data_IF_843235991305
#
_entry.id   IF_843235991305
#
_cell.length_a   1.000
_cell.length_b   1.000
_cell.length_c   1.000
_cell.angle_alpha   90.00
_cell.angle_beta   90.00
_cell.angle_gamma   90.00
#
_symmetry.space_group_name_H-M   'P 1'
#
loop_
_entity.id
_entity.type
_entity.pdbx_description
1 polymer ?
#
# COMPACT_ATOMS: atom_id res chain seq x y z
N UNK A 1 -41.02 -75.09 10.02
CA UNK A 1 -40.37 -73.85 10.41
C UNK A 1 -40.73 -73.08 9.79
N UNK A 2 -41.80 -71.88 9.64
CA UNK A 2 -41.96 -70.83 10.86
C UNK A 2 -40.28 -69.92 10.91
N UNK A 3 -40.70 -69.03 10.68
CA UNK A 3 -39.81 -67.83 11.06
C UNK A 3 -40.12 -66.39 10.73
N UNK A 4 -41.21 -66.06 11.14
CA UNK A 4 -41.65 -64.27 10.56
C UNK A 4 -40.52 -63.42 11.46
N UNK A 5 -41.14 -62.03 10.87
CA UNK A 5 -40.96 -60.60 11.28
C UNK A 5 -39.63 -60.15 11.69
N UNK A 6 -39.52 -58.43 11.26
CA UNK A 6 -39.96 -57.70 11.92
C UNK A 6 -39.41 -56.25 11.21
N UNK A 7 -40.37 -55.16 10.31
CA UNK A 7 -39.96 -53.73 10.35
C UNK A 7 -40.07 -53.03 11.79
N UNK A 8 -39.50 -51.81 11.94
CA UNK A 8 -39.42 -50.98 12.94
C UNK A 8 -39.46 -49.93 12.51
N UNK A 9 -40.89 -48.81 12.11
CA UNK A 9 -40.73 -47.50 12.76
C UNK A 9 -41.06 -47.50 13.75
N UNK A 10 -40.85 -46.39 14.59
CA UNK A 10 -41.19 -45.75 15.49
C UNK A 10 -41.24 -44.46 15.50
N UNK A 11 -42.51 -43.57 14.98
CA UNK A 11 -42.55 -42.39 15.51
C UNK A 11 -43.29 -42.39 16.78
N UNK A 12 -42.69 -41.28 17.31
CA UNK A 12 -43.55 -40.53 18.74
C UNK A 12 -43.19 -39.37 18.68
N UNK A 13 -43.43 -38.15 18.28
CA UNK A 13 -44.33 -37.53 18.54
C UNK A 13 -43.93 -36.16 19.85
N UNK A 14 -44.20 -34.63 18.77
CA UNK A 14 -44.26 -33.45 19.69
C UNK A 14 -45.34 -33.35 21.22
N UNK A 15 -45.35 -32.27 21.72
CA UNK A 15 -45.18 -30.66 21.21
C UNK A 15 -44.03 -29.45 22.06
N UNK A 16 -44.27 -28.63 21.34
CA UNK A 16 -44.08 -27.12 22.07
C UNK A 16 -44.92 -27.00 23.45
N UNK A 17 -45.24 -25.55 23.84
CA UNK A 17 -44.16 -24.53 24.04
C UNK A 17 -44.52 -23.98 25.70
N UNK A 18 -44.20 -23.27 26.03
CA UNK A 18 -44.38 -21.93 27.09
C UNK A 18 -43.36 -20.68 27.35
N UNK A 19 -44.18 -19.40 27.17
CA UNK A 19 -43.53 -18.28 26.77
C UNK A 19 -43.28 -17.80 28.22
N UNK A 20 -42.42 -15.89 28.20
CA UNK A 20 -42.75 -15.19 29.27
C UNK A 20 -42.47 -15.19 30.73
N UNK A 21 -41.63 -14.32 31.12
CA UNK A 21 -41.21 -13.57 32.40
C UNK A 21 -40.09 -12.41 31.45
N UNK A 22 -41.28 -11.31 31.30
CA UNK A 22 -40.90 -9.75 30.94
C UNK A 22 -40.11 -9.26 32.54
N UNK A 23 -38.95 -8.69 32.87
CA UNK A 23 -38.69 -7.89 33.34
C UNK A 23 -37.95 -6.54 33.11
N UNK A 24 -38.11 -5.55 33.47
CA UNK A 24 -37.33 -3.98 32.44
C UNK A 24 -35.44 -3.96 32.78
N UNK A 25 -34.90 -3.83 31.67
CA UNK A 25 -33.33 -3.28 31.84
C UNK A 25 -33.75 -1.82 31.67
N UNK A 26 -33.57 -1.15 32.86
CA UNK A 26 -33.13 0.17 33.33
C UNK A 26 -31.93 0.35 32.15
N UNK A 27 -32.50 1.59 30.93
CA UNK A 27 -31.55 2.47 30.05
C UNK A 27 -31.71 3.71 31.00
N UNK A 28 -30.22 3.56 31.38
CA UNK A 28 -29.43 4.58 32.02
C UNK A 28 -29.05 5.63 30.41
N UNK A 29 -29.41 6.99 30.73
CA UNK A 29 -29.34 7.87 30.15
C UNK A 29 -28.31 8.25 28.89
N UNK A 30 -28.38 9.16 27.50
CA UNK A 30 -27.18 9.42 26.97
C UNK A 30 -27.11 10.62 27.05
N UNK A 31 -25.59 10.97 27.08
CA UNK A 31 -25.05 11.93 27.32
C UNK A 31 -25.21 12.83 25.66
N UNK A 32 -25.61 14.33 25.39
CA UNK A 32 -25.45 14.81 24.05
C UNK A 32 -24.02 14.67 23.32
N UNK A 33 -24.65 13.94 22.56
CA UNK A 33 -23.36 14.27 21.03
C UNK A 33 -23.33 15.35 20.44
N UNK A 34 -21.94 16.32 20.76
CA UNK A 34 -22.01 17.33 19.94
C UNK A 34 -22.30 16.94 18.32
N UNK A 35 -22.73 17.08 17.39
CA UNK A 35 -23.25 16.84 16.36
C UNK A 35 -22.66 18.23 15.82
N UNK A 36 -21.50 18.36 14.97
CA UNK A 36 -21.41 19.18 13.90
C UNK A 36 -21.38 18.63 12.50
N UNK A 37 -23.15 19.27 12.35
CA UNK A 37 -23.47 19.55 11.21
C UNK A 37 -22.90 20.48 10.23
N UNK A 38 -21.89 20.34 9.04
CA UNK A 38 -21.58 20.86 7.90
C UNK A 38 -22.77 21.91 7.08
N UNK A 39 -23.49 22.32 7.04
CA UNK A 39 -24.33 22.90 6.21
C UNK A 39 -23.47 23.07 5.09
N UNK A 40 -23.06 22.88 3.67
CA UNK A 40 -23.19 23.65 2.76
C UNK A 40 -24.28 24.23 2.27
N UNK A 41 -24.59 25.34 1.80
CA UNK A 41 -25.39 26.14 1.11
C UNK A 41 -25.61 25.63 -0.74
N UNK A 42 -27.01 25.48 -0.99
CA UNK A 42 -27.29 24.81 -2.44
C UNK A 42 -27.36 25.73 -3.20
N UNK A 43 -27.22 25.76 -4.36
CA UNK A 43 -26.49 26.83 -5.72
C UNK A 43 -27.95 26.92 -5.66
N UNK A 44 -28.85 27.78 -6.07
CA UNK A 44 -30.00 28.32 -6.48
C UNK A 44 -30.70 29.31 -5.62
N UNK A 45 -30.51 30.41 -5.53
CA UNK A 45 -31.30 31.28 -4.81
C UNK A 45 -31.25 33.11 -5.33
N UNK A 46 -31.46 33.46 -6.28
CA UNK A 46 -31.50 35.11 -6.48
C UNK A 46 -32.42 35.40 -5.34
N UNK A 47 -31.21 36.36 -4.26
CA UNK A 47 -31.58 37.37 -3.67
C UNK A 47 -30.27 37.86 -2.78
N UNK A 48 -29.67 38.55 -2.72
CA UNK A 48 -28.37 38.96 -1.31
C UNK A 48 -29.61 39.65 0.07
N UNK A 49 -29.35 39.73 1.45
CA UNK A 49 -29.92 40.34 2.19
C UNK A 49 -29.31 41.57 2.47
N UNK A 50 -30.63 42.51 2.85
CA UNK A 50 -29.92 43.45 2.95
C UNK A 50 -28.72 43.71 4.51
N UNK A 51 -27.85 43.91 3.95
CA UNK A 51 -26.96 44.46 5.25
C UNK A 51 -26.61 45.96 5.12
N UNK A 52 -26.74 46.60 6.45
CA UNK A 52 -27.00 48.19 6.41
C UNK A 52 -25.63 48.31 6.74
N UNK A 53 -24.60 49.07 6.35
CA UNK A 53 -23.53 49.02 6.52
C UNK A 53 -23.15 50.57 6.36
N UNK A 54 -23.33 51.01 7.60
CA UNK A 54 -22.73 52.39 7.92
C UNK A 54 -21.51 53.11 7.22
N UNK A 55 -21.17 53.55 6.11
CA UNK A 55 -19.66 54.00 5.71
C UNK A 55 -19.62 55.39 6.39
N UNK A 56 -18.15 55.04 7.00
CA UNK A 56 -17.43 56.22 7.90
C UNK A 56 -16.82 57.12 7.05
N UNK A 57 -16.93 57.86 6.26
CA UNK A 57 -16.22 58.67 5.14
C UNK A 57 -14.80 59.15 5.96
N UNK A 58 -13.71 58.54 5.24
CA UNK A 58 -12.14 59.21 5.41
C UNK A 58 -11.98 59.13 3.50
N UNK A 59 -11.74 60.55 4.07
CA UNK A 59 -11.06 60.88 2.16
C UNK A 59 -9.82 60.91 2.32
N UNK A 60 -9.20 60.43 1.94
CA UNK A 60 -7.73 60.67 1.89
C UNK A 60 -7.33 60.57 0.28
N UNK A 61 -6.82 61.88 0.13
CA UNK A 61 -6.49 61.77 -1.42
C UNK A 61 -5.37 61.71 -1.57
N UNK A 62 -4.75 60.22 -2.65
CA UNK A 62 -3.45 59.73 -3.24
C UNK A 62 -3.69 59.98 -4.32
N UNK A 63 -2.32 60.57 -4.56
CA UNK A 63 -1.72 61.08 -6.11
C UNK A 63 -1.87 59.64 -6.89
N UNK A 64 -1.84 60.21 -7.97
CA UNK A 64 -2.37 58.64 -9.37
C UNK A 64 -0.60 58.91 -9.80
N UNK A 65 -0.16 58.43 -9.41
CA UNK A 65 1.10 57.80 -10.24
C UNK A 65 1.17 56.65 -11.08
N UNK A 66 1.39 57.15 -12.27
CA UNK A 66 1.64 56.51 -13.87
C UNK A 66 2.97 55.02 -13.49
N UNK A 67 1.63 54.46 -13.70
CA UNK A 67 2.29 52.71 -13.58
C UNK A 67 2.61 52.65 -15.32
N UNK A 68 4.00 52.28 -15.19
CA UNK A 68 5.09 52.50 -16.06
C UNK A 68 5.18 50.31 -15.90
N UNK A 69 5.41 50.01 -17.46
CA UNK A 69 4.91 48.58 -17.33
C UNK A 69 5.92 47.83 -17.71
N UNK A 70 6.36 47.30 -16.04
CA UNK A 70 7.43 46.67 -15.71
C UNK A 70 7.33 44.99 -16.47
N UNK A 71 8.30 44.87 -17.39
CA UNK A 71 8.40 43.85 -17.95
C UNK A 71 8.68 42.67 -17.25
N UNK A 72 7.50 41.82 -16.55
CA UNK A 72 8.02 40.47 -16.20
C UNK A 72 9.22 39.99 -16.64
N UNK A 73 9.89 39.10 -16.07
CA UNK A 73 10.71 38.18 -16.93
C UNK A 73 10.17 36.98 -17.28
N UNK A 74 9.26 36.38 -18.23
CA UNK A 74 8.91 34.65 -18.35
C UNK A 74 9.56 34.23 -17.60
N UNK A 75 8.99 33.70 -16.47
CA UNK A 75 9.80 32.50 -15.55
C UNK A 75 10.17 31.06 -17.01
N UNK A 76 11.32 30.81 -16.07
CA UNK A 76 12.00 29.47 -16.95
C UNK A 76 10.77 28.94 -16.97
N UNK A 77 10.73 28.46 -18.30
CA UNK A 77 9.92 26.84 -18.89
C UNK A 77 10.77 25.96 -18.13
N UNK A 78 9.68 25.15 -17.80
CA UNK A 78 10.37 23.93 -16.60
C UNK A 78 10.59 23.43 -17.48
N UNK A 79 11.79 23.00 -18.59
CA UNK A 79 12.07 22.77 -19.94
C UNK A 79 12.93 20.99 -18.75
N UNK A 80 12.00 19.90 -17.97
CA UNK A 80 12.48 18.90 -17.66
C UNK A 80 12.89 18.43 -18.88
N UNK A 81 13.75 17.59 -18.97
CA UNK A 81 14.14 16.15 -20.15
C UNK A 81 13.29 15.38 -19.72
N UNK A 82 12.75 15.08 -20.92
CA UNK A 82 11.97 13.71 -20.84
C UNK A 82 12.80 12.55 -20.59
N UNK A 83 12.15 12.37 -19.08
CA UNK A 83 13.37 11.02 -18.95
C UNK A 83 12.74 9.61 -19.67
N UNK A 84 14.14 8.61 -19.71
CA UNK A 84 14.12 7.74 -21.02
C UNK A 84 13.40 6.37 -19.68
N UNK A 85 12.07 6.12 -19.92
CA UNK A 85 11.16 5.20 -19.72
C UNK A 85 11.27 3.77 -20.08
N UNK A 86 12.69 3.90 -21.05
CA UNK A 86 12.45 2.73 -21.76
C UNK A 86 13.16 1.29 -20.95
N UNK A 87 14.24 1.43 -20.17
CA UNK A 87 14.04 0.04 -19.41
C UNK A 87 13.06 -0.39 -18.52
N UNK A 88 11.68 0.33 -18.54
CA UNK A 88 10.71 0.18 -17.88
C UNK A 88 10.37 0.79 -16.22
N UNK A 89 11.64 1.24 -15.60
CA UNK A 89 11.92 1.79 -14.81
C UNK A 89 12.69 2.75 -14.59
N UNK A 90 12.96 3.92 -13.69
CA UNK A 90 13.57 5.43 -13.51
C UNK A 90 14.00 5.54 -12.16
N UNK A 91 15.54 5.36 -12.31
CA UNK A 91 16.62 5.55 -10.99
C UNK A 91 16.00 6.79 -10.08
N UNK A 92 15.31 6.41 -9.01
CA UNK A 92 15.10 7.44 -8.07
C UNK A 92 16.48 8.50 -7.80
N UNK A 93 17.12 8.14 -8.17
CA UNK A 93 18.59 8.93 -7.38
C UNK A 93 18.60 10.28 -8.71
N UNK A 94 18.21 9.92 -10.14
CA UNK A 94 18.27 11.39 -11.18
C UNK A 94 17.29 12.51 -10.49
N UNK A 95 16.22 12.15 -9.74
CA UNK A 95 15.52 13.28 -9.46
C UNK A 95 15.59 13.14 -7.75
N UNK A 96 16.24 13.15 -7.06
CA UNK A 96 16.72 13.28 -5.69
C UNK A 96 15.51 12.15 -4.86
N UNK A 97 15.27 10.94 -5.26
CA UNK A 97 14.34 9.72 -4.37
C UNK A 97 15.85 8.86 -4.37
N UNK A 98 15.69 8.00 -3.85
CA UNK A 98 16.77 6.71 -3.41
C UNK A 98 16.29 5.35 -3.38
N UNK A 99 16.75 4.42 -2.72
CA UNK A 99 16.63 3.15 -3.04
C UNK A 99 16.45 2.84 -1.07
N UNK A 100 16.21 3.64 -0.59
CA UNK A 100 16.30 3.04 0.97
C UNK A 100 14.42 4.16 0.99
N UNK A 101 13.43 3.49 1.93
CA UNK A 101 12.54 3.69 2.53
C UNK A 101 12.89 4.66 3.29
N UNK A 102 11.69 5.15 4.43
CA UNK A 102 11.54 6.39 5.23
C UNK A 102 11.44 5.69 6.63
N UNK A 103 11.95 4.89 7.35
CA UNK A 103 11.26 4.08 8.51
C UNK A 103 11.80 5.44 9.25
N UNK A 104 13.02 6.48 9.75
CA UNK A 104 13.41 6.99 10.53
C UNK A 104 14.45 8.21 9.32
N UNK A 105 14.43 9.90 10.10
CA UNK A 105 14.39 10.43 9.42
C UNK A 105 16.36 9.97 8.53
N UNK A 106 16.72 9.16 8.63
CA UNK A 106 18.41 8.60 8.67
C UNK A 106 18.46 7.60 8.13
N UNK A 107 17.64 6.09 8.27
CA UNK A 107 17.42 5.13 8.15
C UNK A 107 16.08 4.85 7.17
N UNK A 108 16.61 3.94 6.25
CA UNK A 108 15.36 3.17 5.54
C UNK A 108 15.79 1.60 5.55
N UNK A 109 14.31 0.87 4.81
CA UNK A 109 14.83 -0.44 4.11
C UNK A 109 14.79 -0.54 2.96
N UNK A 110 15.62 -1.61 2.35
CA UNK A 110 15.66 -1.84 0.88
C UNK A 110 15.00 -1.67 0.54
N UNK A 111 14.65 -0.79 -0.72
CA UNK A 111 13.81 -1.07 -2.24
C UNK A 111 14.57 -1.87 -2.68
N UNK A 112 14.74 -3.64 -2.86
CA UNK A 112 15.43 -4.43 -3.42
C UNK A 112 15.18 -5.23 -4.49
N UNK A 113 13.74 -5.01 -4.40
CA UNK A 113 13.04 -5.57 -5.75
C UNK A 113 12.27 -4.13 -6.56
N UNK A 114 12.36 -4.72 -8.07
CA UNK A 114 12.04 -3.84 -8.69
C UNK A 114 10.53 -4.65 -10.01
N UNK A 115 9.46 -4.44 -9.69
CA UNK A 115 8.93 -5.25 -10.84
C UNK A 115 8.59 -4.33 -12.12
N UNK A 116 9.22 -4.11 -13.51
CA UNK A 116 9.55 -3.20 -14.16
C UNK A 116 7.98 -3.12 -15.31
N UNK A 117 7.99 -1.76 -15.19
CA UNK A 117 6.51 -1.07 -16.24
C UNK A 117 6.66 -1.72 -17.62
N UNK A 118 7.66 -2.93 -17.85
CA UNK A 118 7.42 -3.76 -19.19
C UNK A 118 6.81 -4.81 -18.68
N UNK A 119 6.40 -5.20 -17.46
CA UNK A 119 5.66 -6.18 -17.23
C UNK A 119 4.15 -6.45 -17.72
N UNK A 120 3.74 -7.40 -17.90
CA UNK A 120 2.24 -7.37 -18.17
C UNK A 120 1.43 -6.10 -17.64
N UNK A 121 0.39 -5.46 -18.53
CA UNK A 121 -0.20 -4.23 -17.92
C UNK A 121 -0.64 -4.20 -16.68
N UNK A 122 -1.85 -5.63 -16.61
CA UNK A 122 -2.59 -5.93 -15.27
C UNK A 122 -1.47 -5.62 -14.22
N UNK A 123 -0.72 -6.45 -13.68
CA UNK A 123 0.56 -6.43 -12.66
C UNK A 123 0.58 -5.06 -12.06
N UNK A 124 0.61 -3.80 -13.42
CA UNK A 124 0.95 -2.58 -12.84
C UNK A 124 -0.03 -2.14 -12.23
N UNK A 125 -1.42 -2.59 -12.30
CA UNK A 125 -2.38 -1.61 -11.40
C UNK A 125 -2.42 -2.55 -10.30
N UNK A 126 -2.61 -2.01 -9.24
CA UNK A 126 -2.93 -2.08 -7.86
C UNK A 126 -3.56 -3.38 -8.07
N UNK A 127 -4.80 -3.74 -8.18
CA UNK A 127 -5.67 -4.97 -8.04
C UNK A 127 -4.79 -5.91 -8.57
N UNK A 128 -4.39 -5.76 -10.18
CA UNK A 128 -3.55 -6.77 -10.67
C UNK A 128 -1.92 -7.49 -9.93
N UNK A 129 -1.47 -6.07 -9.51
CA UNK A 129 -0.15 -6.23 -7.96
C UNK A 129 -0.70 -7.02 -7.00
N UNK A 130 -1.94 -7.03 -6.39
CA UNK A 130 -2.06 -7.54 -5.10
C UNK A 130 -2.98 -9.13 -5.70
N UNK A 131 -3.53 -9.48 -6.83
CA UNK A 131 -3.57 -11.03 -7.76
C UNK A 131 -2.40 -11.58 -8.03
N UNK A 132 -1.63 -10.97 -8.33
CA UNK A 132 0.04 -11.69 -8.30
C UNK A 132 0.75 -11.65 -7.47
N UNK A 133 0.88 -10.91 -6.54
CA UNK A 133 1.82 -11.17 -5.35
C UNK A 133 0.76 -12.47 -4.22
N UNK A 134 -0.43 -12.53 -4.70
CA UNK A 134 -1.63 -13.72 -4.08
C UNK A 134 -0.93 -14.63 -4.80
N UNK A 135 -0.90 -14.87 -6.11
CA UNK A 135 0.03 -16.55 -6.80
C UNK A 135 1.55 -16.85 -6.22
N UNK A 136 2.36 -15.96 -5.76
CA UNK A 136 3.53 -16.50 -5.32
C UNK A 136 4.00 -16.24 -3.67
N UNK A 137 2.54 -16.58 -3.18
CA UNK A 137 2.64 -16.70 -1.50
C UNK A 137 2.51 -15.59 -1.11
N UNK A 138 1.87 -14.53 -0.97
CA UNK A 138 1.81 -13.56 -0.16
C UNK A 138 0.26 -12.74 0.22
N UNK A 139 -0.27 -12.35 1.34
CA UNK A 139 -1.45 -11.63 0.90
C UNK A 139 -1.60 -10.36 1.79
N UNK A 140 -3.02 -9.91 1.56
CA UNK A 140 -2.89 -9.01 2.93
C UNK A 140 -2.54 -9.40 4.01
N UNK A 141 -2.63 -8.83 5.06
CA UNK A 141 -1.96 -8.60 6.98
C UNK A 141 -3.24 -9.53 7.19
N UNK A 142 -2.67 -10.12 8.52
CA UNK A 142 -4.09 -11.14 9.06
C UNK A 142 -4.73 -10.40 9.72
N UNK A 143 -5.98 -10.55 9.40
CA UNK A 143 -7.13 -9.91 9.77
C UNK A 143 -7.18 -8.20 10.16
N UNK A 144 -6.59 -7.72 9.33
CA UNK A 144 -6.61 -6.08 8.78
C UNK A 144 -5.75 -5.54 9.88
N UNK A 145 -4.99 -6.25 10.65
CA UNK A 145 -4.41 -5.71 11.67
C UNK A 145 -2.95 -5.30 11.44
N UNK A 146 -2.92 -3.94 11.22
CA UNK A 146 -1.65 -3.25 10.40
C UNK A 146 -0.64 -2.82 11.80
N UNK A 147 -0.24 -3.65 11.72
CA UNK A 147 0.71 -3.68 13.47
C UNK A 147 1.89 -3.31 13.00
N UNK A 148 2.57 -1.93 12.29
CA UNK A 148 3.75 -1.41 12.06
C UNK A 148 3.83 0.20 11.65
N UNK A 149 4.58 0.91 11.48
CA UNK A 149 4.35 1.94 11.07
C UNK A 149 4.54 2.29 9.65
N UNK A 150 3.48 3.35 9.10
CA UNK A 150 3.40 2.88 7.97
C UNK A 150 4.68 4.19 7.33
N UNK A 151 5.68 3.26 5.90
CA UNK A 151 6.90 3.69 5.22
C UNK A 151 6.86 4.56 4.41
N UNK A 152 7.46 5.83 4.42
CA UNK A 152 7.15 6.23 3.10
C UNK A 152 9.08 5.82 1.94
N UNK A 153 8.67 5.93 0.76
CA UNK A 153 9.26 7.02 -0.08
C UNK A 153 9.51 7.69 -0.84
N UNK A 154 10.43 7.60 -1.73
CA UNK A 154 10.78 8.74 -2.79
C UNK A 154 11.37 8.02 -3.76
N UNK A 155 10.48 8.05 -4.63
CA UNK A 155 11.19 7.10 -6.18
C UNK A 155 11.76 8.42 -7.35
N UNK A 156 11.87 9.49 -6.85
CA UNK A 156 12.71 10.58 -7.76
C UNK A 156 11.57 10.57 -9.16
N UNK A 157 10.12 10.58 -8.89
CA UNK A 157 9.10 10.92 -9.70
C UNK A 157 8.31 11.92 -9.40
N UNK A 158 8.81 12.78 -9.03
CA UNK A 158 7.97 13.96 -8.90
C UNK A 158 7.01 13.93 -8.08
N UNK A 159 6.78 13.37 -6.99
CA UNK A 159 5.43 13.30 -6.19
C UNK A 159 6.21 13.44 -4.58
N UNK A 160 7.26 13.50 -4.48
CA UNK A 160 8.12 13.42 -3.01
C UNK A 160 8.21 12.47 -2.30
N UNK A 161 8.17 12.48 -1.60
CA UNK A 161 7.78 11.20 -0.35
C UNK A 161 6.43 10.62 -0.10
N UNK A 162 6.00 9.80 -0.62
CA UNK A 162 4.65 8.35 -0.41
C UNK A 162 4.46 7.98 0.05
N UNK A 163 3.40 7.41 0.98
CA UNK A 163 3.31 6.29 2.38
C UNK A 163 2.91 5.16 0.64
N UNK A 164 2.93 3.80 1.72
CA UNK A 164 3.45 2.45 1.37
C UNK A 164 1.69 2.49 0.35
N UNK A 165 1.95 1.68 -0.79
CA UNK A 165 0.55 1.65 -1.68
C UNK A 165 0.04 0.10 -0.94
N UNK A 166 0.82 -0.72 -0.76
CA UNK A 166 0.58 -1.75 -0.58
C UNK A 166 1.80 -2.41 1.21
N UNK A 167 1.24 -3.06 1.34
CA UNK A 167 2.15 -4.29 2.53
C UNK A 167 1.34 -5.65 2.38
N UNK A 168 2.16 -6.40 2.08
CA UNK A 168 1.99 -8.06 2.15
C UNK A 168 2.74 -8.86 3.20
N UNK A 169 2.35 -9.86 3.45
CA UNK A 169 3.17 -11.01 3.93
C UNK A 169 2.93 -12.21 3.62
N UNK A 170 4.03 -12.99 4.28
CA UNK A 170 4.09 -14.93 3.58
C UNK A 170 2.13 -15.07 4.26
N UNK A 171 1.74 -15.90 2.94
CA UNK A 171 0.83 -16.56 3.49
C UNK A 171 0.87 -18.55 3.48
N UNK A 172 0.22 -18.59 4.50
CA UNK A 172 1.25 -19.94 4.83
C UNK A 172 -0.89 -20.96 4.52
N UNK A 173 -0.73 -21.20 3.02
CA UNK A 173 -2.03 -21.91 2.92
C UNK A 173 -1.38 -23.28 2.38
N UNK A 174 -2.04 -24.67 2.84
CA UNK A 174 -3.59 -24.17 2.72
C UNK A 174 -4.40 -24.32 4.40
N UNK A 175 -3.29 -24.29 5.26
CA UNK A 175 -4.15 -24.50 7.12
C UNK A 175 -3.79 -23.63 7.75
N UNK A 176 -2.70 -22.47 7.73
CA UNK A 176 -2.81 -21.57 8.74
C UNK A 176 -2.95 -19.61 8.79
N UNK A 177 -2.93 -19.36 7.05
CA UNK A 177 -2.98 -18.34 6.11
C UNK A 177 -2.10 -17.02 6.86
N UNK A 178 -2.01 -15.87 6.80
CA UNK A 178 -0.58 -14.79 6.95
C UNK A 178 -1.17 -14.75 8.77
N UNK A 179 -1.99 -15.00 9.38
CA UNK A 179 -1.65 -14.84 10.84
C UNK A 179 -0.72 -15.68 11.50
N UNK A 180 -0.73 -16.81 11.23
CA UNK A 180 0.85 -17.56 11.46
C UNK A 180 2.10 -16.74 11.39
N UNK A 181 2.25 -16.14 10.77
CA UNK A 181 3.21 -15.47 10.43
C UNK A 181 3.74 -14.35 11.65
N UNK A 182 2.50 -13.86 12.16
CA UNK A 182 2.72 -13.38 13.42
C UNK A 182 2.56 -13.80 14.49
N UNK A 183 3.10 -15.35 14.64
CA UNK A 183 3.47 -16.38 15.47
C UNK A 183 5.41 -16.97 15.17
N UNK A 184 5.33 -17.28 13.92
CA UNK A 184 6.22 -17.72 13.40
C UNK A 184 7.85 -17.04 12.81
N UNK A 185 7.16 -15.62 12.52
CA UNK A 185 7.72 -15.15 11.42
C UNK A 185 7.54 -15.56 10.10
N UNK A 186 8.30 -14.69 9.06
CA UNK A 186 7.98 -14.95 7.79
C UNK A 186 8.54 -13.93 6.67
N UNK A 187 8.36 -13.97 5.33
CA UNK A 187 8.39 -13.19 4.27
C UNK A 187 7.34 -11.56 4.19
N UNK A 188 8.24 -10.41 4.56
CA UNK A 188 7.08 -9.11 3.75
C UNK A 188 7.50 -8.30 3.25
N UNK A 189 6.41 -7.68 2.35
CA UNK A 189 6.84 -6.25 1.02
C UNK A 189 6.02 -5.51 1.89
N UNK A 190 7.15 -4.24 1.68
CA UNK A 190 6.06 -2.89 1.07
C UNK A 190 6.37 -2.39 -0.22
N UNK A 191 5.47 -2.08 -0.67
CA UNK A 191 5.22 -1.68 -2.16
C UNK A 191 5.34 0.15 -2.34
N UNK A 192 5.89 0.46 -3.29
CA UNK A 192 5.29 1.92 -3.98
C UNK A 192 5.69 2.00 -5.63
N UNK A 193 4.16 2.51 -5.87
CA UNK A 193 4.39 2.81 -7.37
C UNK A 193 4.97 3.83 -8.02
N UNK A 194 6.06 3.74 -9.10
CA UNK A 194 6.07 4.86 -10.20
C UNK A 194 5.99 5.98 -11.19
N UNK A 195 5.00 6.32 -10.48
CA UNK A 195 3.71 6.94 -11.30
C UNK A 195 3.61 8.62 -11.18
N UNK A 196 4.68 9.22 -10.49
CA UNK A 196 4.44 10.49 -10.89
C UNK A 196 5.08 11.18 -12.42
N UNK A 197 4.86 12.44 -12.22
CA UNK A 197 4.27 12.99 -14.14
C UNK A 197 6.21 13.36 -14.36
N UNK A 198 7.63 13.24 -13.92
CA UNK A 198 8.80 13.23 -13.80
C UNK A 198 8.92 11.78 -13.96
N UNK A 199 8.34 10.36 -13.92
CA UNK A 199 9.32 9.07 -14.46
C UNK A 199 8.25 8.29 -14.05
N UNK A 200 7.29 8.35 -14.96
CA UNK A 200 5.79 7.68 -14.79
C UNK A 200 5.86 6.07 -15.96
N UNK A 201 6.55 5.48 -15.07
CA UNK A 201 7.12 3.88 -15.84
C UNK A 201 6.07 3.31 -15.34
N UNK A 202 5.14 3.76 -14.22
CA UNK A 202 4.67 2.37 -13.32
C UNK A 202 4.62 1.19 -12.93
N UNK A 203 6.43 1.27 -13.05
CA UNK A 203 7.00 0.12 -12.21
C UNK A 203 6.65 0.13 -10.45
N UNK A 204 6.96 -0.86 -10.29
CA UNK A 204 6.36 -1.17 -8.72
C UNK A 204 8.06 -1.23 -8.02
N UNK A 205 8.41 -0.36 -7.39
CA UNK A 205 9.97 -0.93 -6.16
C UNK A 205 8.89 -1.29 -4.82
N UNK A 206 10.23 -2.17 -4.36
CA UNK A 206 9.54 -2.97 -3.17
C UNK A 206 10.53 -3.34 -2.62
N UNK A 207 10.19 -3.11 -1.22
CA UNK A 207 11.12 -3.34 0.28
C UNK A 207 10.88 -4.76 0.71
N UNK A 208 11.74 -5.96 0.40
CA UNK A 208 11.24 -7.10 0.64
C UNK A 208 12.23 -7.73 1.87
N UNK A 209 11.74 -8.21 2.81
CA UNK A 209 12.76 -8.66 3.70
C UNK A 209 12.11 -9.89 4.80
N UNK A 210 12.94 -10.21 5.58
CA UNK A 210 12.51 -11.48 6.04
C UNK A 210 12.12 -11.07 7.91
N UNK A 211 11.26 -11.75 8.68
CA UNK A 211 11.00 -11.06 9.80
C UNK A 211 10.94 -11.99 10.65
N UNK A 212 12.08 -12.08 11.77
CA UNK A 212 11.25 -12.87 13.17
C UNK A 212 10.21 -13.13 13.40
N UNK A 213 9.40 -13.86 14.60
CA UNK A 213 8.76 -14.17 14.70
C UNK A 213 8.47 -13.43 16.00
N UNK A 214 6.75 -12.91 15.93
CA UNK A 214 6.25 -11.83 17.47
C UNK A 214 6.64 -11.19 18.49
N UNK A 215 7.20 -13.00 19.51
CA UNK A 215 8.29 -12.95 20.91
C UNK A 215 9.32 -11.71 20.91
N UNK A 216 10.12 -11.96 19.48
CA UNK A 216 11.29 -10.71 19.07
C UNK A 216 11.29 -9.62 18.74
N UNK A 217 9.39 -9.33 18.42
CA UNK A 217 9.08 -7.97 18.26
C UNK A 217 8.95 -7.18 16.44
N UNK A 218 9.44 -8.81 15.98
CA UNK A 218 9.54 -8.32 14.48
C UNK A 218 10.21 -7.98 13.75
N UNK A 219 11.65 -8.24 14.73
CA UNK A 219 12.47 -7.69 14.36
C UNK A 219 12.99 -8.76 12.47
N UNK A 220 13.85 -7.56 11.80
CA UNK A 220 14.51 -8.30 10.39
C UNK A 220 15.20 -9.54 10.98
N UNK A 221 15.24 -10.93 10.52
CA UNK A 221 16.48 -11.67 10.78
C UNK A 221 17.77 -11.25 9.92
N UNK A 222 18.83 -11.77 10.56
CA UNK A 222 19.64 -11.83 9.97
C UNK A 222 19.82 -12.23 8.60
N UNK A 223 20.80 -11.09 8.27
CA UNK A 223 20.29 -11.41 6.53
C UNK A 223 18.91 -11.29 6.13
N UNK A 224 18.28 -10.47 6.50
CA UNK A 224 16.50 -10.51 6.44
C UNK A 224 16.04 -10.17 4.72
N UNK A 225 17.13 -8.75 4.50
CA UNK A 225 16.78 -7.94 3.47
C UNK A 225 17.36 -9.19 2.11
N UNK A 226 18.14 -9.88 2.16
CA UNK A 226 18.92 -10.77 1.25
C UNK A 226 17.88 -11.69 0.84
N UNK A 227 17.50 -12.19 2.08
CA UNK A 227 16.79 -13.59 2.55
C UNK A 227 15.14 -12.97 2.09
N UNK A 228 14.45 -12.26 2.31
CA UNK A 228 13.36 -11.53 1.94
C UNK A 228 13.45 -11.16 0.48
N UNK A 229 14.13 -10.22 -0.40
CA UNK A 229 14.70 -10.42 -1.83
C UNK A 229 14.53 -11.57 -2.70
N UNK A 230 15.45 -12.71 -2.53
CA UNK A 230 16.06 -13.77 -2.98
C UNK A 230 14.67 -14.70 -2.68
N UNK A 231 13.77 -15.13 -1.29
CA UNK A 231 12.81 -15.32 -1.74
C UNK A 231 11.44 -15.25 -2.47
N UNK A 232 11.31 -13.93 -2.77
CA UNK A 232 10.53 -13.02 -3.11
C UNK A 232 10.74 -13.94 -5.02
N UNK A 233 12.12 -13.63 -5.46
CA UNK A 233 12.61 -13.57 -6.68
C UNK A 233 12.68 -15.00 -7.30
N UNK A 234 12.47 -16.00 -6.37
CA UNK A 234 12.84 -17.53 -6.49
C UNK A 234 11.21 -17.89 -6.49
N UNK A 235 10.16 -17.35 -6.22
CA UNK A 235 8.55 -17.54 -5.85
C UNK A 235 8.08 -17.05 -7.46
N UNK A 236 8.67 -15.73 -7.76
CA UNK A 236 8.14 -15.04 -8.82
C UNK A 236 8.88 -15.97 -10.68
N UNK A 237 10.32 -16.48 -10.48
CA UNK A 237 10.92 -17.02 -11.15
C UNK A 237 10.19 -18.49 -11.36
N UNK A 238 9.76 -19.65 -10.35
CA UNK A 238 9.23 -21.00 -10.16
C UNK A 238 7.79 -20.67 -10.78
N UNK A 239 7.53 -19.55 -11.07
CA UNK A 239 6.14 -19.27 -12.19
C UNK A 239 5.17 -19.65 -11.06
N UNK A 240 3.48 -18.99 -10.93
CA UNK A 240 2.34 -18.98 -10.35
C UNK A 240 1.24 -19.03 -10.90
N UNK A 241 0.09 -19.15 -10.81
CA UNK A 241 -1.02 -19.06 -10.73
C UNK A 241 -2.05 -18.81 -9.63
N UNK A 242 -3.08 -17.89 -9.92
CA UNK A 242 -3.86 -17.53 -9.10
C UNK A 242 -5.32 -18.06 -10.13
N UNK A 243 -5.98 -19.01 -9.02
CA UNK A 243 -7.52 -19.77 -9.35
C UNK A 243 -8.84 -19.05 -9.46
N UNK A 244 -8.54 -17.88 -8.86
CA UNK A 244 -9.77 -16.77 -9.71
C UNK A 244 -9.95 -17.09 -10.60
N UNK A 245 -8.85 -16.37 -11.92
CA UNK A 245 -8.99 -16.31 -12.94
C UNK A 245 -8.42 -16.93 -13.93
N UNK A 246 -7.58 -17.89 -13.11
CA UNK A 246 -6.90 -19.07 -14.63
C UNK A 246 -5.68 -18.43 -15.58
N UNK A 247 -4.89 -17.35 -14.75
CA UNK A 247 -3.95 -16.93 -14.97
C UNK A 247 -2.44 -17.29 -14.80
N UNK A 248 -1.52 -18.05 -15.72
CA UNK A 248 -0.60 -17.88 -15.39
C UNK A 248 0.43 -17.24 -15.13
N UNK A 249 1.26 -17.29 -14.47
CA UNK A 249 2.51 -16.00 -14.43
C UNK A 249 3.74 -17.00 -14.75
N UNK A 250 4.90 -16.40 -15.39
CA UNK A 250 6.08 -16.51 -15.26
C UNK A 250 7.06 -15.22 -15.11
N UNK A 251 8.04 -14.73 -14.42
CA UNK A 251 9.20 -13.99 -14.53
C UNK A 251 10.37 -14.17 -15.30
N UNK A 252 11.40 -13.33 -15.32
CA UNK A 252 12.77 -12.96 -15.88
C UNK A 252 12.74 -12.11 -14.43
N UNK A 253 14.38 -12.08 -14.37
CA UNK A 253 15.12 -11.49 -13.58
C UNK A 253 16.23 -11.00 -13.87
N UNK A 254 16.50 -9.45 -13.81
CA UNK A 254 18.17 -8.99 -13.82
C UNK A 254 18.52 -8.80 -12.70
N UNK A 255 19.94 -9.03 -12.29
CA UNK A 255 20.42 -8.53 -11.11
C UNK A 255 21.03 -7.37 -11.18
N UNK A 256 20.83 -5.95 -10.76
CA UNK A 256 21.71 -5.00 -10.82
C UNK A 256 22.20 -4.39 -9.45
N UNK A 257 23.77 -4.13 -9.84
CA UNK A 257 24.45 -4.15 -8.19
C UNK A 257 24.74 -2.30 -8.93
N UNK A 258 24.79 -1.39 -7.40
CA UNK A 258 25.73 -0.21 -7.25
C UNK A 258 23.86 0.80 -7.69
N UNK A 259 23.30 0.28 -7.43
CA UNK A 259 21.63 0.64 -6.99
C UNK A 259 21.50 1.29 -5.63
N UNK A 260 22.23 0.24 -4.91
CA UNK A 260 21.85 -0.10 -3.02
C UNK A 260 24.04 -0.04 -3.16
N UNK A 261 24.29 0.89 -1.98
CA UNK A 261 25.92 0.30 -1.46
C UNK A 261 25.53 -1.09 -0.12
N UNK A 262 26.39 -1.97 -1.18
CA UNK A 262 26.61 -3.02 -0.22
C UNK A 262 26.83 -2.38 1.38
N UNK A 263 26.63 -3.54 2.58
CA UNK A 263 26.56 -3.11 3.92
C UNK A 263 25.34 -2.31 4.62
N UNK A 264 25.61 -1.99 5.96
CA UNK A 264 24.62 -1.34 6.80
C UNK A 264 24.16 0.20 6.42
N UNK A 265 25.03 1.09 5.80
CA UNK A 265 25.27 2.03 6.03
C UNK A 265 23.54 2.89 5.18
N UNK A 266 23.05 3.24 6.31
CA UNK A 266 21.32 4.14 6.33
C UNK A 266 20.41 3.15 6.42
N UNK A 267 20.82 1.66 6.17
CA UNK A 267 19.72 0.81 6.55
C UNK A 267 19.05 0.42 7.94
N UNK A 268 18.10 0.45 7.73
CA UNK A 268 17.20 0.12 9.46
C UNK A 268 17.91 -1.03 9.58
N UNK A 269 17.84 -1.08 11.21
CA UNK A 269 18.27 -2.22 11.96
C UNK A 269 19.62 -2.66 12.16
N UNK A 270 20.69 -1.68 10.98
CA UNK A 270 21.72 -2.03 10.86
C UNK A 270 22.29 -3.87 10.54
N UNK A 271 21.42 -3.98 9.20
CA UNK A 271 21.32 -5.62 9.03
C UNK A 271 22.21 -4.83 7.51
N UNK A 272 22.63 -5.74 7.31
CA UNK A 272 23.85 -5.54 6.02
C UNK A 272 22.85 -6.40 4.87
N UNK A 273 23.24 -6.07 3.71
CA UNK A 273 22.36 -5.98 2.64
C UNK A 273 23.58 -6.71 1.61
N UNK A 274 23.76 -7.13 0.33
CA UNK A 274 24.83 -7.43 -0.40
C UNK A 274 25.33 -6.71 -1.67
N UNK A 275 23.95 -5.44 -1.79
CA UNK A 275 24.06 -4.12 -2.70
C UNK A 275 23.68 -5.02 -3.82
N UNK A 276 22.60 -5.88 -4.42
CA UNK A 276 21.75 -6.46 -5.32
C UNK A 276 20.49 -5.89 -5.21
N UNK A 277 19.33 -5.40 -6.26
CA UNK A 277 18.55 -4.93 -6.29
C UNK A 277 18.22 -6.01 -7.83
N UNK A 278 17.27 -6.61 -7.76
CA UNK A 278 16.71 -7.72 -8.08
C UNK A 278 15.37 -6.90 -9.43
N UNK A 279 15.68 -7.02 -10.54
CA UNK A 279 14.21 -6.17 -11.91
C UNK A 279 14.13 -7.32 -12.65
N UNK A 280 12.50 -7.84 -11.83
CA UNK A 280 11.56 -8.52 -12.60
C UNK A 280 10.98 -7.96 -13.98
N UNK A 281 10.97 -8.28 -15.10
CA UNK A 281 9.93 -8.73 -15.81
C UNK A 281 8.50 -10.09 -15.67
N UNK A 282 7.55 -9.38 -15.32
CA UNK A 282 6.52 -10.35 -15.11
C UNK A 282 5.60 -10.80 -16.23
N UNK A 283 5.48 -11.83 -16.96
CA UNK A 283 4.46 -12.18 -18.14
C UNK A 283 3.54 -13.22 -17.40
N UNK A 284 2.47 -12.82 -18.57
CA UNK A 284 1.45 -14.17 -18.33
C UNK A 284 1.66 -14.97 -19.69
N UNK A 285 1.22 -16.28 -18.95
CA UNK A 285 1.71 -17.60 -19.54
C UNK A 285 -0.02 -18.39 -20.05
#
# INVERSE_FOLDING_TARGET
MCGMVRMRLIRSCCPLPVACCLLPVQVHEPTPFISLSLSFPSPNSSNPPLFVRLYLEMHIALPLVALSSIRIPAAPSDVWEDVDISEGWVDPRINGGRFLDFTAPFLGEPLNVIISGLSDPLILTEQGFREYTKSIGYSNECLGLHLGNIHEADLGDGSGRTAEMYLARQEYFPVWGTCWESFAGGHHFRAWRQNGTHAESGAWFIGASKEEHSQKRHKIVKDGYNLGRDWFVERALAGSHWTGHGIWWRAEVEWRTGLLEPGSKGVNHDIAQDGRVAILTVFRV
#
